data_IF_401586203529
#
_entry.id   IF_401586203529
#
_cell.length_a   1.000
_cell.length_b   1.000
_cell.length_c   1.000
_cell.angle_alpha   90.00
_cell.angle_beta   90.00
_cell.angle_gamma   90.00
#
_symmetry.space_group_name_H-M   'P 1'
#
loop_
_entity.id
_entity.type
_entity.pdbx_description
1 polymer ?
#
# COMPACT_ATOMS: atom_id res chain seq x y z
N UNK A 1 -25.19 46.95 24.67
CA UNK A 1 -24.21 47.73 23.08
C UNK A 1 -22.79 47.71 23.19
N UNK A 2 -22.32 46.74 21.88
CA UNK A 2 -20.86 46.80 22.17
C UNK A 2 -20.32 47.67 21.09
N UNK A 3 -19.45 48.86 21.02
CA UNK A 3 -19.28 49.61 19.96
C UNK A 3 -17.85 49.43 19.90
N UNK A 4 -17.31 48.93 17.94
CA UNK A 4 -16.07 48.87 18.02
C UNK A 4 -14.85 50.10 17.25
N UNK A 5 -14.14 50.36 17.55
CA UNK A 5 -13.05 51.35 16.71
C UNK A 5 -12.40 50.24 15.70
N UNK A 6 -11.83 50.59 14.92
CA UNK A 6 -11.23 50.44 13.84
C UNK A 6 -10.55 51.91 13.27
N UNK A 7 -9.23 51.74 13.69
CA UNK A 7 -8.10 52.81 13.38
C UNK A 7 -8.14 52.85 11.81
N UNK A 8 -8.13 51.84 10.89
CA UNK A 8 -7.82 51.64 9.55
C UNK A 8 -8.26 52.04 8.53
N UNK A 9 -9.55 52.76 9.45
CA UNK A 9 -11.01 53.15 8.66
C UNK A 9 -11.14 55.27 8.82
N UNK A 10 -9.96 55.76 9.72
CA UNK A 10 -9.66 57.23 10.14
C UNK A 10 -9.70 57.11 11.55
N UNK A 11 -9.52 58.43 11.94
CA UNK A 11 -8.68 58.64 13.32
C UNK A 11 -9.72 58.59 14.23
N UNK A 12 -9.78 58.67 15.68
CA UNK A 12 -10.87 58.72 16.31
C UNK A 12 -11.65 59.48 16.86
N UNK A 13 -12.76 60.29 16.95
CA UNK A 13 -13.54 61.06 17.11
C UNK A 13 -12.93 62.27 18.08
N UNK A 14 -12.95 63.29 18.44
CA UNK A 14 -12.12 64.06 19.10
C UNK A 14 -12.36 63.92 20.64
N UNK A 15 -13.62 63.25 21.01
CA UNK A 15 -13.77 63.14 22.59
C UNK A 15 -13.30 61.48 22.58
N UNK A 16 -12.46 60.57 22.57
CA UNK A 16 -11.87 59.72 22.46
C UNK A 16 -10.43 59.68 21.79
N UNK A 17 -9.91 60.70 21.57
CA UNK A 17 -8.67 60.69 20.99
C UNK A 17 -7.36 59.83 21.59
N UNK A 18 -7.77 59.00 23.11
CA UNK A 18 -6.65 58.28 23.77
C UNK A 18 -7.10 57.42 22.99
N UNK A 19 -7.85 56.87 22.49
CA UNK A 19 -8.12 55.77 21.82
C UNK A 19 -6.91 55.57 20.97
N UNK A 20 -6.69 56.11 20.18
CA UNK A 20 -5.41 56.24 19.08
C UNK A 20 -4.12 56.00 19.37
N UNK A 21 -3.95 56.60 21.06
CA UNK A 21 -2.63 56.50 21.41
C UNK A 21 -2.35 55.22 22.04
N UNK A 22 -4.21 54.53 22.51
CA UNK A 22 -4.01 53.06 23.11
C UNK A 22 -3.49 52.30 22.27
N UNK A 23 -4.30 52.24 20.85
CA UNK A 23 -4.03 51.63 20.01
C UNK A 23 -2.81 51.34 19.21
N UNK A 24 -1.96 52.75 18.74
CA UNK A 24 -0.67 52.90 18.55
C UNK A 24 0.33 52.33 19.83
N UNK A 25 0.35 52.74 21.60
CA UNK A 25 1.19 51.82 21.87
C UNK A 25 0.57 50.15 21.25
N UNK A 26 -1.02 49.70 21.33
CA UNK A 26 -0.99 48.56 21.07
C UNK A 26 -0.11 47.58 19.92
N UNK A 27 -0.07 48.48 18.85
CA UNK A 27 0.29 48.58 17.46
C UNK A 27 1.87 48.38 17.90
N UNK A 28 2.49 49.21 18.45
CA UNK A 28 4.27 49.13 18.85
C UNK A 28 4.67 47.70 19.28
N UNK A 29 3.60 47.75 20.60
CA UNK A 29 4.00 46.15 21.20
C UNK A 29 3.30 45.17 19.93
N UNK A 30 3.19 44.92 18.65
CA UNK A 30 3.51 43.87 18.11
C UNK A 30 4.50 42.98 18.69
N UNK A 31 4.15 42.24 19.75
CA UNK A 31 5.33 41.66 19.43
C UNK A 31 5.66 40.50 18.52
N UNK A 32 6.89 41.29 17.73
CA UNK A 32 7.92 40.82 16.67
C UNK A 32 7.64 39.23 17.22
N UNK A 33 7.23 38.40 16.37
CA UNK A 33 6.83 37.00 16.45
C UNK A 33 8.57 36.51 16.98
N UNK A 34 9.36 36.73 17.86
CA UNK A 34 10.69 36.50 18.09
C UNK A 34 11.34 35.03 18.10
N UNK A 35 9.68 33.91 18.05
CA UNK A 35 10.13 32.72 17.52
C UNK A 35 9.62 31.77 16.48
N UNK A 36 9.63 32.77 15.78
CA UNK A 36 9.00 32.32 14.27
C UNK A 36 10.34 31.35 13.46
N UNK A 37 11.92 31.25 14.41
CA UNK A 37 12.63 30.93 13.78
C UNK A 37 12.95 29.51 14.88
N UNK A 38 12.16 29.40 15.62
CA UNK A 38 12.86 28.31 17.02
C UNK A 38 11.39 27.19 17.11
N UNK A 39 11.95 26.12 16.94
CA UNK A 39 11.35 24.79 16.99
C UNK A 39 11.18 24.28 18.77
N UNK A 40 10.37 23.97 19.29
CA UNK A 40 10.04 23.48 20.17
C UNK A 40 10.17 22.22 20.19
N UNK A 41 11.26 21.33 21.27
CA UNK A 41 11.72 20.13 21.64
C UNK A 41 11.50 19.59 22.81
N UNK A 42 10.95 18.50 22.83
CA UNK A 42 10.38 17.87 24.01
C UNK A 42 11.89 17.10 24.50
N UNK A 43 12.18 16.97 25.83
CA UNK A 43 13.34 15.77 26.14
C UNK A 43 14.03 14.74 25.57
N UNK A 44 12.83 13.80 25.42
CA UNK A 44 12.69 12.69 24.87
C UNK A 44 13.23 13.35 23.46
N UNK A 45 12.81 14.01 22.19
CA UNK A 45 13.36 13.71 21.34
C UNK A 45 15.04 14.90 21.08
N UNK A 46 15.23 15.56 22.03
CA UNK A 46 16.48 15.96 22.54
C UNK A 46 17.29 14.75 22.60
N UNK A 47 16.89 13.69 23.35
CA UNK A 47 17.23 12.94 23.47
C UNK A 47 17.98 12.06 22.32
N UNK A 48 16.46 11.37 21.71
CA UNK A 48 16.98 10.74 20.55
C UNK A 48 17.62 11.16 19.22
N UNK A 49 17.57 12.55 19.05
CA UNK A 49 18.64 13.30 18.38
C UNK A 49 20.21 13.50 19.10
N UNK A 50 20.30 12.93 20.22
CA UNK A 50 21.63 13.20 21.05
C UNK A 50 21.96 14.08 21.02
N UNK A 51 21.26 15.18 21.47
CA UNK A 51 21.52 16.65 21.77
C UNK A 51 21.70 16.89 23.27
N UNK A 52 21.93 16.21 24.44
CA UNK A 52 21.87 15.96 25.48
C UNK A 52 22.63 17.37 26.31
N UNK A 53 24.21 17.09 25.45
CA UNK A 53 25.20 18.17 26.08
C UNK A 53 25.09 19.52 25.65
N UNK A 54 23.98 19.88 25.11
CA UNK A 54 23.51 21.01 24.35
C UNK A 54 22.86 22.08 25.88
N UNK A 55 22.29 21.02 26.62
CA UNK A 55 21.34 21.34 27.72
C UNK A 55 22.33 22.36 28.68
N UNK A 56 21.53 23.52 28.94
CA UNK A 56 22.40 24.54 29.39
C UNK A 56 23.62 25.25 28.69
N UNK A 57 23.96 24.96 27.60
CA UNK A 57 23.97 26.41 26.66
C UNK A 57 23.24 27.34 26.14
N UNK A 58 23.40 28.18 25.83
CA UNK A 58 22.71 29.36 24.78
C UNK A 58 21.97 28.83 23.81
N UNK A 59 22.32 27.19 23.04
CA UNK A 59 21.51 27.11 21.99
C UNK A 59 20.40 26.41 22.31
N UNK A 60 19.77 25.93 23.31
CA UNK A 60 18.91 25.75 24.04
C UNK A 60 18.34 26.48 24.59
N UNK A 61 16.98 27.18 24.61
CA UNK A 61 16.22 28.13 25.53
C UNK A 61 15.20 26.73 26.19
N UNK A 62 15.46 26.95 27.52
CA UNK A 62 14.30 26.20 28.46
C UNK A 62 13.21 26.67 28.21
N UNK A 63 11.88 26.20 28.25
CA UNK A 63 10.65 26.54 28.39
C UNK A 63 9.52 25.26 28.95
N UNK A 64 8.93 25.43 29.59
CA UNK A 64 8.20 24.95 30.51
C UNK A 64 8.71 23.32 30.79
N UNK A 65 8.62 22.77 30.35
CA UNK A 65 8.75 21.24 29.76
C UNK A 65 9.65 20.48 28.96
N UNK A 66 10.34 21.25 28.29
CA UNK A 66 11.44 21.29 26.94
C UNK A 66 11.93 22.55 26.45
N UNK A 67 12.66 22.38 25.26
CA UNK A 67 13.36 23.71 24.40
C UNK A 67 13.06 23.86 23.48
N UNK A 68 13.17 25.15 23.65
CA UNK A 68 13.56 26.60 21.71
C UNK A 68 14.68 25.90 20.93
N UNK A 69 15.08 25.48 20.46
CA UNK A 69 16.14 25.18 19.32
C UNK A 69 15.87 26.19 18.17
N UNK A 70 17.07 26.47 17.73
CA UNK A 70 16.79 27.12 16.34
C UNK A 70 16.28 25.93 15.46
N UNK A 71 15.26 26.28 14.46
CA UNK A 71 14.83 25.67 13.20
C UNK A 71 15.67 24.72 12.34
N UNK A 72 17.33 25.69 12.54
CA UNK A 72 18.23 25.41 11.29
C UNK A 72 18.68 24.59 12.15
N UNK A 73 19.06 24.47 13.61
CA UNK A 73 19.87 23.17 14.20
C UNK A 73 18.99 21.89 14.04
N UNK A 74 17.93 22.25 14.20
CA UNK A 74 16.80 21.07 14.46
C UNK A 74 16.80 20.06 13.20
N UNK A 75 16.94 20.91 11.71
CA UNK A 75 17.23 20.39 10.88
C UNK A 75 17.99 19.62 10.29
N UNK A 76 19.37 20.32 10.93
CA UNK A 76 20.46 19.67 10.35
C UNK A 76 20.89 18.75 11.48
N UNK A 77 20.28 18.45 13.06
CA UNK A 77 20.19 17.50 13.52
C UNK A 77 19.43 16.11 13.41
N UNK A 78 18.29 16.87 12.87
CA UNK A 78 17.38 15.42 12.40
C UNK A 78 17.84 14.87 11.13
N UNK A 79 18.75 15.29 10.28
CA UNK A 79 18.96 14.45 8.90
C UNK A 79 20.30 13.99 9.48
N UNK A 80 21.31 14.70 10.17
CA UNK A 80 22.02 13.67 11.07
C UNK A 80 21.82 12.33 11.65
N UNK A 81 20.65 12.55 12.49
CA UNK A 81 20.02 11.17 13.26
C UNK A 81 19.88 10.46 12.57
N UNK A 82 18.93 10.74 11.50
CA UNK A 82 18.04 9.83 10.96
C UNK A 82 18.23 10.23 9.28
N UNK A 83 19.86 9.44 9.11
CA UNK A 83 20.44 9.13 7.43
C UNK A 83 19.44 8.28 6.54
N UNK A 84 18.83 7.11 7.25
CA UNK A 84 17.88 6.20 6.44
C UNK A 84 16.30 6.28 5.97
N UNK A 85 16.21 7.32 6.85
CA UNK A 85 14.27 7.98 7.25
C UNK A 85 13.93 7.07 5.66
N UNK A 86 14.16 8.14 4.37
CA UNK A 86 13.94 8.19 3.48
C UNK A 86 14.03 6.41 2.80
N UNK A 87 15.09 5.86 2.70
CA UNK A 87 15.21 4.59 2.78
C UNK A 87 14.49 3.84 3.27
N UNK A 88 13.90 4.13 4.33
CA UNK A 88 13.17 3.32 5.29
C UNK A 88 11.51 3.39 5.10
N UNK A 89 10.99 4.53 4.64
CA UNK A 89 9.95 4.92 4.27
C UNK A 89 9.49 3.94 3.09
N UNK A 90 10.59 4.05 1.75
CA UNK A 90 10.22 3.31 0.54
C UNK A 90 10.28 2.18 0.85
N UNK A 91 11.12 1.43 1.98
CA UNK A 91 10.59 -0.15 2.10
C UNK A 91 9.42 -0.42 3.18
N UNK A 92 9.08 0.22 3.73
CA UNK A 92 8.04 0.03 4.37
C UNK A 92 6.48 0.36 3.36
N UNK A 93 6.63 1.29 2.59
CA UNK A 93 5.92 1.18 1.06
C UNK A 93 6.19 0.21 0.45
N UNK A 94 6.63 -0.17 0.14
CA UNK A 94 6.94 -1.32 -0.89
C UNK A 94 6.38 -2.40 0.33
N UNK A 95 6.70 -2.87 0.69
CA UNK A 95 6.26 -3.86 2.33
C UNK A 95 5.13 -3.66 1.98
N UNK A 96 4.20 -2.71 2.17
CA UNK A 96 2.91 -2.57 2.80
C UNK A 96 1.92 -2.82 1.21
N UNK A 97 2.66 -2.56 0.20
CA UNK A 97 2.26 -2.98 -1.33
C UNK A 97 2.49 -4.40 -1.34
N UNK A 98 3.37 -5.14 -1.08
CA UNK A 98 3.30 -6.52 -1.44
C UNK A 98 2.50 -7.24 -0.66
N UNK A 99 2.29 -6.52 0.84
CA UNK A 99 1.07 -7.38 1.80
C UNK A 99 -0.34 -6.95 1.27
N UNK A 100 -0.62 -6.13 0.77
CA UNK A 100 -2.09 -5.95 0.10
C UNK A 100 -1.75 -6.49 -0.61
N UNK A 101 -1.02 -6.96 -1.93
CA UNK A 101 -1.13 -7.68 -2.89
C UNK A 101 -0.62 -9.06 -2.81
N UNK A 102 -0.59 -9.56 -1.30
CA UNK A 102 -0.45 -11.08 -1.21
C UNK A 102 -1.59 -10.88 -0.29
N UNK A 103 -2.67 -10.24 0.18
CA UNK A 103 -4.04 -10.43 0.89
C UNK A 103 -4.75 -10.66 -0.14
N UNK A 104 -4.55 -10.28 -1.29
CA UNK A 104 -5.49 -10.40 -2.73
C UNK A 104 -5.04 -11.85 -3.18
N UNK A 105 -3.81 -12.43 -3.05
CA UNK A 105 -3.60 -13.67 -3.40
C UNK A 105 -4.79 -15.05 -2.85
N UNK A 106 -5.32 -15.86 -2.87
CA UNK A 106 -6.24 -16.78 -2.78
C UNK A 106 -5.24 -17.51 -1.87
N UNK A 107 -5.66 -17.29 -0.43
CA UNK A 107 -4.77 -18.58 0.33
C UNK A 107 -5.30 -19.75 -0.09
N UNK A 108 -4.65 -20.66 -0.60
CA UNK A 108 -4.95 -21.90 -0.48
C UNK A 108 -4.96 -22.70 1.15
N UNK A 109 -6.01 -23.12 1.10
CA UNK A 109 -6.17 -23.92 2.46
C UNK A 109 -5.44 -24.94 2.66
N UNK A 110 -4.57 -25.19 3.61
CA UNK A 110 -3.51 -26.59 4.00
C UNK A 110 -4.22 -27.89 3.56
N UNK A 111 -3.75 -28.84 2.42
CA UNK A 111 -4.57 -29.58 2.38
C UNK A 111 -4.10 -30.75 3.47
N UNK A 112 -5.13 -32.02 3.70
CA UNK A 112 -4.60 -32.50 4.80
C UNK A 112 -3.36 -33.50 4.71
N UNK A 113 -2.98 -34.59 5.53
CA UNK A 113 -1.98 -35.51 5.45
C UNK A 113 -2.41 -36.90 4.75
N UNK A 114 -3.31 -36.91 4.94
CA UNK A 114 -4.33 -38.31 4.86
C UNK A 114 -5.37 -37.61 3.97
N UNK A 115 -5.50 -38.71 2.80
CA UNK A 115 -7.00 -38.88 1.93
C UNK A 115 -6.89 -37.26 1.05
N UNK A 116 -5.58 -36.93 0.65
CA UNK A 116 -5.43 -35.63 -0.08
C UNK A 116 -6.27 -35.42 -1.10
N UNK A 117 -6.62 -36.37 -1.92
CA UNK A 117 -7.31 -36.38 -3.01
C UNK A 117 -8.84 -36.52 -2.75
N UNK A 118 -9.46 -36.57 -1.43
CA UNK A 118 -10.84 -36.38 -1.61
C UNK A 118 -11.00 -35.39 -0.51
N UNK A 119 -10.35 -34.73 0.19
CA UNK A 119 -9.93 -33.73 0.46
C UNK A 119 -10.46 -32.11 -0.51
N UNK A 120 -8.83 -32.36 -1.51
CA UNK A 120 -9.26 -32.02 -2.69
C UNK A 120 -10.50 -31.84 -3.55
N UNK A 121 -11.30 -33.01 -3.93
CA UNK A 121 -12.73 -32.94 -4.37
C UNK A 121 -13.99 -32.61 -3.75
N UNK A 122 -13.34 -32.43 -2.24
CA UNK A 122 -14.10 -31.80 -1.31
C UNK A 122 -14.82 -29.99 -1.87
N UNK A 123 -13.12 -30.21 -1.67
CA UNK A 123 -12.43 -28.96 -1.84
C UNK A 123 -13.46 -27.80 -2.92
N UNK A 124 -13.47 -29.01 -4.46
CA UNK A 124 -13.97 -28.11 -5.57
C UNK A 124 -15.33 -28.10 -5.18
N UNK A 125 -15.53 -29.65 -5.03
CA UNK A 125 -17.23 -29.47 -4.42
C UNK A 125 -17.85 -27.96 -4.03
N UNK A 126 -17.43 -27.31 -2.70
CA UNK A 126 -17.17 -26.48 -1.94
C UNK A 126 -17.81 -25.35 -2.73
N UNK A 127 -16.89 -25.20 -3.94
CA UNK A 127 -17.13 -24.39 -5.16
C UNK A 127 -17.89 -24.12 -5.82
N UNK A 128 -18.96 -25.56 -5.57
CA UNK A 128 -19.83 -25.69 -7.04
C UNK A 128 -21.20 -25.07 -6.18
N UNK A 129 -22.21 -24.37 -6.09
CA UNK A 129 -22.96 -24.08 -5.17
C UNK A 129 -23.93 -24.37 -4.74
N UNK A 130 -24.25 -26.00 -5.53
CA UNK A 130 -25.52 -27.00 -5.43
C UNK A 130 -25.14 -28.31 -4.33
N UNK A 131 -23.48 -28.18 -4.24
CA UNK A 131 -23.13 -29.19 -3.24
C UNK A 131 -22.26 -28.59 -2.00
N UNK A 132 -21.99 -27.48 -1.64
CA UNK A 132 -21.69 -27.20 -1.22
C UNK A 132 -21.53 -26.62 0.45
N UNK A 133 -23.03 -27.18 0.86
CA UNK A 133 -23.43 -27.32 2.55
C UNK A 133 -22.86 -28.61 2.86
N UNK A 134 -22.97 -29.82 1.81
CA UNK A 134 -22.64 -31.25 2.57
C UNK A 134 -20.99 -31.14 1.94
N UNK A 135 -20.32 -30.82 1.88
CA UNK A 135 -18.93 -30.60 1.19
C UNK A 135 -18.04 -29.88 2.46
N UNK A 136 -18.73 -28.57 2.66
CA UNK A 136 -18.05 -28.08 4.08
C UNK A 136 -18.61 -28.39 4.88
N UNK A 137 -19.58 -28.94 5.31
CA UNK A 137 -19.78 -30.07 6.50
C UNK A 137 -19.07 -31.15 6.50
N UNK A 138 -18.09 -31.72 5.86
CA UNK A 138 -17.19 -32.73 6.27
C UNK A 138 -15.90 -32.28 6.16
N UNK A 139 -15.64 -31.24 5.86
CA UNK A 139 -14.18 -30.50 5.67
C UNK A 139 -13.56 -30.30 7.34
N UNK A 140 -15.47 -29.54 7.32
CA UNK A 140 -15.24 -28.62 8.75
C UNK A 140 -15.63 -29.17 10.15
N UNK A 141 -16.10 -30.63 10.01
CA UNK A 141 -16.96 -31.21 11.44
C UNK A 141 -15.88 -32.39 11.91
N UNK A 142 -15.51 -31.94 13.16
CA UNK A 142 -14.61 -32.58 14.02
C UNK A 142 -15.13 -34.19 14.08
N UNK A 143 -16.46 -34.67 13.85
CA UNK A 143 -16.57 -36.35 13.59
C UNK A 143 -15.80 -36.67 12.43
N UNK A 144 -15.33 -36.14 11.69
CA UNK A 144 -14.79 -36.44 10.04
C UNK A 144 -13.28 -36.68 10.11
N UNK A 145 -12.53 -35.47 11.46
CA UNK A 145 -11.27 -35.11 11.13
C UNK A 145 -10.67 -36.12 11.03
N UNK A 146 -11.15 -37.58 11.60
CA UNK A 146 -9.86 -38.99 11.47
C UNK A 146 -9.69 -39.49 10.41
N UNK A 147 -10.63 -38.70 9.55
CA UNK A 147 -10.68 -39.31 8.26
C UNK A 147 -9.22 -38.35 7.43
N UNK A 148 -9.03 -37.09 7.86
CA UNK A 148 -7.53 -36.75 7.09
C UNK A 148 -6.39 -36.62 7.89
N UNK A 149 -6.81 -37.57 9.20
CA UNK A 149 -5.41 -37.63 10.25
C UNK A 149 -4.86 -38.94 10.30
N UNK A 150 -5.87 -39.35 10.64
CA UNK A 150 -5.53 -40.93 11.02
C UNK A 150 -5.34 -41.82 9.49
N UNK A 151 -3.61 -42.54 9.35
CA UNK A 151 -3.82 -43.33 8.42
C UNK A 151 -4.15 -44.76 7.79
N UNK A 152 -4.72 -45.05 8.76
CA UNK A 152 -5.88 -46.02 8.75
C UNK A 152 -6.70 -46.20 7.85
N UNK A 153 -7.35 -44.65 7.79
CA UNK A 153 -8.30 -44.45 6.30
C UNK A 153 -8.03 -44.20 5.37
N UNK A 154 -6.17 -44.11 4.90
CA UNK A 154 -6.14 -44.04 3.88
C UNK A 154 -6.34 -44.77 2.39
N UNK A 155 -6.93 -44.43 1.45
CA UNK A 155 -7.70 -45.08 0.48
C UNK A 155 -6.55 -45.31 -0.28
N UNK A 156 -6.45 -46.13 -0.80
CA UNK A 156 -5.37 -46.84 -1.73
C UNK A 156 -6.44 -47.23 -2.87
N UNK A 157 -5.67 -46.88 -3.73
CA UNK A 157 -6.38 -47.19 -5.37
C UNK A 157 -5.71 -48.00 -6.38
N UNK A 158 -4.92 -48.56 -5.83
CA UNK A 158 -4.13 -49.41 -6.40
C UNK A 158 -4.51 -51.04 -5.95
N UNK A 159 -5.30 -50.89 -5.00
CA UNK A 159 -6.06 -51.89 -4.41
C UNK A 159 -7.10 -52.77 -5.08
N UNK A 160 -6.96 -54.00 -5.45
CA UNK A 160 -8.38 -54.41 -6.57
C UNK A 160 -9.67 -54.08 -6.05
N UNK A 161 -9.78 -54.24 -4.52
CA UNK A 161 -11.16 -54.23 -3.99
C UNK A 161 -11.78 -52.93 -4.74
N UNK A 162 -10.77 -51.76 -4.26
CA UNK A 162 -11.31 -50.17 -4.47
C UNK A 162 -11.56 -50.23 -6.10
N UNK A 163 -10.45 -51.22 -6.66
CA UNK A 163 -11.06 -51.14 -8.53
C UNK A 163 -11.97 -51.81 -8.67
N UNK A 164 -12.17 -52.84 -8.31
CA UNK A 164 -13.92 -53.69 -8.68
C UNK A 164 -15.23 -52.77 -8.14
N UNK A 165 -15.37 -52.28 -7.00
CA UNK A 165 -16.17 -51.17 -6.58
C UNK A 165 -16.48 -50.19 -7.48
N UNK A 166 -14.97 -49.74 -8.14
CA UNK A 166 -15.07 -48.25 -8.96
C UNK A 166 -15.17 -48.53 -10.23
N UNK A 167 -15.07 -49.40 -11.22
CA UNK A 167 -14.71 -49.82 -12.51
C UNK A 167 -14.14 -48.74 -13.64
N UNK A 168 -15.69 -47.58 -13.72
CA UNK A 168 -15.88 -46.65 -14.17
C UNK A 168 -15.02 -45.24 -14.04
N UNK A 169 -14.08 -44.82 -12.35
CA UNK A 169 -13.93 -43.85 -12.35
C UNK A 169 -12.27 -43.73 -12.59
N UNK A 170 -11.75 -45.01 -12.85
CA UNK A 170 -10.18 -44.37 -13.22
C UNK A 170 -9.79 -44.39 -14.55
N UNK A 171 -10.57 -44.14 -15.58
CA UNK A 171 -10.63 -43.84 -16.69
C UNK A 171 -10.88 -42.13 -16.57
N UNK A 172 -11.99 -41.26 -15.63
CA UNK A 172 -12.21 -40.30 -15.91
C UNK A 172 -11.33 -39.31 -14.75
N UNK A 173 -11.11 -39.68 -13.52
CA UNK A 173 -10.40 -39.47 -12.54
C UNK A 173 -8.90 -39.21 -13.10
N UNK A 174 -7.85 -39.99 -14.11
CA UNK A 174 -7.07 -39.41 -14.57
C UNK A 174 -6.93 -38.20 -15.46
N UNK A 175 -8.24 -38.16 -16.14
CA UNK A 175 -8.34 -36.98 -17.08
C UNK A 175 -8.27 -35.29 -15.83
N UNK A 176 -9.30 -35.72 -15.04
CA UNK A 176 -9.60 -34.79 -14.16
C UNK A 176 -8.46 -34.35 -13.56
N UNK A 177 -7.78 -35.02 -12.64
CA UNK A 177 -6.59 -35.02 -12.03
C UNK A 177 -5.11 -34.42 -12.93
N UNK A 178 -5.15 -34.67 -14.00
CA UNK A 178 -4.38 -34.37 -14.64
C UNK A 178 -4.38 -32.74 -15.47
N UNK A 179 -5.85 -31.96 -15.30
CA UNK A 179 -6.41 -30.69 -15.52
C UNK A 179 -6.05 -29.81 -14.21
N UNK A 180 -6.48 -30.61 -13.14
CA UNK A 180 -6.61 -29.85 -12.20
C UNK A 180 -4.88 -29.66 -11.68
N UNK A 181 -3.99 -30.60 -11.57
CA UNK A 181 -2.86 -30.29 -11.65
C UNK A 181 -2.10 -29.35 -12.25
N UNK A 182 -2.07 -29.35 -13.80
CA UNK A 182 -2.00 -28.27 -14.71
C UNK A 182 -2.78 -26.49 -14.15
N UNK A 183 -3.89 -26.81 -13.55
CA UNK A 183 -4.41 -25.42 -12.90
C UNK A 183 -3.95 -24.71 -11.93
N UNK A 184 -3.03 -25.71 -10.91
CA UNK A 184 -2.34 -25.60 -9.44
C UNK A 184 -1.07 -25.13 -10.04
N UNK A 185 0.05 -25.61 -11.00
CA UNK A 185 0.56 -25.29 -11.84
C UNK A 185 0.50 -23.79 -12.18
N UNK A 186 -0.23 -23.98 -12.85
CA UNK A 186 -0.04 -22.11 -13.50
C UNK A 186 -0.89 -21.28 -12.62
N UNK A 187 -1.11 -21.58 -11.36
CA UNK A 187 -1.62 -20.60 -10.55
C UNK A 187 -0.41 -20.20 -9.36
N UNK A 188 0.52 -21.16 -9.06
CA UNK A 188 1.90 -21.09 -8.58
C UNK A 188 2.52 -20.35 -9.40
N UNK A 189 2.96 -20.72 -10.48
CA UNK A 189 4.38 -20.22 -11.42
C UNK A 189 3.29 -19.10 -12.57
N UNK A 190 2.45 -18.05 -11.68
CA UNK A 190 3.05 -16.90 -12.79
C UNK A 190 4.89 -16.03 -12.35
N UNK A 191 5.24 -16.28 -13.52
CA UNK A 191 6.93 -15.59 -13.11
C UNK A 191 6.33 -14.18 -12.89
N UNK A 192 6.84 -13.94 -11.48
CA UNK A 192 6.98 -12.58 -11.21
C UNK A 192 7.98 -12.34 -12.44
N UNK A 193 7.65 -11.20 -13.23
CA UNK A 193 8.93 -10.81 -13.73
C UNK A 193 9.41 -10.10 -12.50
N UNK A 194 10.60 -10.38 -12.20
CA UNK A 194 11.73 -10.02 -11.48
C UNK A 194 12.16 -8.61 -12.61
N UNK A 195 11.40 -7.54 -12.21
CA UNK A 195 11.63 -6.21 -12.89
C UNK A 195 13.02 -5.97 -12.28
N UNK A 196 13.85 -6.17 -12.99
CA UNK A 196 15.44 -5.89 -12.90
C UNK A 196 15.64 -4.94 -12.23
N UNK A 197 15.77 -5.26 -10.92
CA UNK A 197 16.56 -3.80 -9.84
C UNK A 197 17.94 -3.71 -10.62
N UNK A 198 18.00 -2.34 -11.02
CA UNK A 198 19.25 -1.85 -10.46
C UNK A 198 19.58 -2.15 -12.18
N UNK A 199 19.84 -2.08 -13.55
CA UNK A 199 20.89 -1.33 -14.14
C UNK A 199 21.17 -0.01 -14.06
N UNK A 200 22.22 0.25 -13.18
CA UNK A 200 22.17 1.70 -13.38
C UNK A 200 22.93 2.13 -14.79
N UNK A 201 22.28 3.40 -15.06
CA UNK A 201 22.04 4.40 -16.48
C UNK A 201 24.43 4.13 -16.50
N UNK A 202 24.65 3.12 -17.65
CA UNK A 202 26.22 3.37 -17.95
C UNK A 202 26.23 3.22 -19.27
N UNK A 203 26.44 4.31 -20.30
CA UNK A 203 26.52 4.08 -21.84
C UNK A 203 26.78 2.94 -22.34
N UNK A 204 25.87 2.20 -22.48
CA UNK A 204 25.79 0.87 -23.44
C UNK A 204 25.30 1.80 -24.67
N UNK A 205 26.29 1.57 -25.99
CA UNK A 205 25.93 2.12 -27.53
C UNK A 205 24.80 0.55 -28.25
N UNK A 206 23.61 0.85 -28.36
CA UNK A 206 23.15 -0.03 -28.81
C UNK A 206 23.32 -0.12 -30.43
N UNK A 207 24.23 -1.44 -30.78
CA UNK A 207 24.62 -2.28 -31.94
C UNK A 207 23.38 -2.25 -32.61
N UNK A 208 22.99 -1.39 -33.50
CA UNK A 208 21.73 -1.43 -34.41
C UNK A 208 22.19 -2.39 -35.80
N UNK A 209 20.99 -3.11 -35.37
CA UNK A 209 21.29 -4.58 -36.63
C UNK A 209 20.05 -4.34 -37.66
N UNK A 210 20.71 -3.96 -39.24
CA UNK A 210 20.02 -3.75 -40.23
C UNK A 210 19.14 -5.08 -40.62
N UNK A 211 17.64 -5.19 -40.70
CA UNK A 211 17.09 -6.26 -41.13
C UNK A 211 17.43 -6.06 -42.59
N UNK A 212 17.82 -7.63 -42.75
CA UNK A 212 17.97 -7.83 -44.26
C UNK A 212 16.92 -7.56 -45.50
N UNK A 213 16.97 -6.72 -46.59
CA UNK A 213 16.10 -6.53 -47.33
C UNK A 213 14.78 -7.80 -47.48
N UNK A 214 13.76 -7.33 -47.04
CA UNK A 214 12.33 -8.81 -47.22
C UNK A 214 11.77 -9.53 -46.34
N UNK A 215 12.41 -8.99 -45.51
CA UNK A 215 12.11 -9.52 -43.91
C UNK A 215 11.07 -8.61 -43.45
N UNK A 216 10.11 -8.58 -42.67
CA UNK A 216 8.77 -8.09 -42.02
C UNK A 216 9.34 -8.35 -40.75
N UNK A 217 9.57 -7.18 -39.88
CA UNK A 217 9.52 -7.91 -38.19
C UNK A 217 8.57 -7.99 -37.44
N UNK A 218 8.25 -8.52 -37.12
CA UNK A 218 6.88 -9.78 -36.38
C UNK A 218 6.94 -9.45 -34.90
N UNK A 219 7.27 -7.97 -34.46
CA UNK A 219 6.71 -8.12 -32.93
C UNK A 219 6.04 -6.94 -32.76
N UNK A 220 5.33 -7.85 -31.50
CA UNK A 220 3.75 -6.94 -30.50
C UNK A 220 2.73 -6.95 -31.10
N UNK A 221 2.47 -7.50 -32.39
CA UNK A 221 1.15 -7.25 -32.63
C UNK A 221 -0.48 -8.00 -31.72
N UNK A 222 0.08 -8.45 -30.68
CA UNK A 222 -1.16 -9.39 -29.65
C UNK A 222 -1.33 -7.91 -29.18
N UNK A 223 -0.38 -7.04 -28.36
CA UNK A 223 -1.00 -5.73 -27.18
C UNK A 223 -1.72 -5.05 -28.00
N UNK A 224 -3.09 -5.53 -28.58
CA UNK A 224 -4.32 -4.17 -28.71
C UNK A 224 -4.62 -4.20 -27.09
N UNK A 225 -3.83 -3.07 -26.57
CA UNK A 225 -4.62 -2.58 -24.94
C UNK A 225 -5.36 -1.66 -25.60
N UNK A 226 -6.68 -2.08 -25.17
CA UNK A 226 -7.84 -0.71 -25.27
C UNK A 226 -7.23 0.52 -24.91
N UNK A 227 -6.97 1.55 -25.32
CA UNK A 227 -6.47 2.60 -24.51
C UNK A 227 -7.89 3.40 -24.35
N UNK A 228 -8.45 3.35 -23.71
CA UNK A 228 -9.55 4.44 -23.16
C UNK A 228 -9.22 5.97 -23.64
N UNK A 229 -9.70 6.24 -24.84
CA UNK A 229 -9.65 7.70 -25.18
C UNK A 229 -10.12 8.64 -24.49
N UNK A 230 -9.36 8.91 -23.58
CA UNK A 230 -9.92 10.69 -22.96
C UNK A 230 -9.00 11.11 -21.67
N UNK A 231 -8.10 11.62 -21.72
CA UNK A 231 -7.12 12.50 -20.67
C UNK A 231 -7.64 13.06 -19.75
N UNK A 232 -7.20 12.72 -18.73
CA UNK A 232 -8.00 13.57 -17.91
C UNK A 232 -8.43 15.11 -17.86
N UNK A 233 -7.48 15.80 -18.53
CA UNK A 233 -7.88 16.85 -18.90
C UNK A 233 -8.88 17.52 -19.55
N UNK A 234 -9.40 16.13 -20.42
CA UNK A 234 -10.62 16.38 -21.25
C UNK A 234 -11.59 15.82 -21.15
N UNK A 235 -12.17 14.87 -19.79
CA UNK A 235 -12.88 15.42 -19.10
C UNK A 235 -13.24 16.00 -17.92
N UNK A 236 -12.15 16.51 -17.70
CA UNK A 236 -12.60 18.03 -16.54
C UNK A 236 -12.58 19.13 -17.28
N UNK A 237 -12.38 19.40 -19.07
CA UNK A 237 -13.21 20.15 -19.45
C UNK A 237 -14.83 20.01 -20.31
N UNK A 238 -15.32 18.62 -20.10
CA UNK A 238 -16.07 18.09 -20.68
C UNK A 238 -17.38 18.78 -19.37
N UNK A 239 -16.78 18.19 -18.10
CA UNK A 239 -17.42 18.51 -16.69
C UNK A 239 -17.46 20.21 -16.51
N UNK A 240 -16.81 21.02 -16.82
CA UNK A 240 -17.35 22.14 -16.66
C UNK A 240 -17.84 22.82 -17.63
N UNK A 241 -17.91 22.28 -19.02
CA UNK A 241 -18.76 22.69 -20.24
C UNK A 241 -20.26 22.51 -19.55
N UNK A 242 -20.28 20.95 -19.35
CA UNK A 242 -21.51 20.62 -18.52
C UNK A 242 -22.44 21.69 -17.36
N UNK A 243 -21.39 21.71 -16.44
CA UNK A 243 -21.90 22.58 -15.64
C UNK A 243 -22.48 23.93 -15.90
N UNK A 244 -22.00 24.72 -16.77
CA UNK A 244 -22.16 26.36 -17.00
C UNK A 244 -23.54 26.21 -18.41
N UNK A 245 -23.87 24.47 -18.63
CA UNK A 245 -25.22 24.36 -19.25
C UNK A 245 -26.13 24.33 -18.17
N UNK A 246 -26.48 24.11 -16.88
CA UNK A 246 -27.10 23.90 -16.21
C UNK A 246 -27.67 24.84 -15.33
N UNK A 247 -26.97 25.88 -15.63
CA UNK A 247 -27.09 26.99 -14.46
C UNK A 247 -27.42 28.19 -15.06
N UNK A 248 -28.26 27.82 -16.36
CA UNK A 248 -28.90 28.90 -16.90
C UNK A 248 -30.48 28.62 -17.28
#
# INVERSE_FOLDING_TARGET
MQTYYIPSLGPAPRWASFLDSLTEELEENNFENVYDDYKFITKQELENLGLDHLIGTNLLRAYMHGYFMDVRLYKKAKSVANPFEFDEYRKKKIRETIEKDRSNRVQVDKLPKVNKDLALKLMNEQNDKKRKEGAASLLADDRFKALFENPDFEVDRNAEEYRLLNPVLSRMEEKNKKKQLKKIVSQEFDPVEEEPEGKGSSDEELDFYELRQGEDYKGINSLKKKRNKASLGERIRTEEVNRRYYIM
#
